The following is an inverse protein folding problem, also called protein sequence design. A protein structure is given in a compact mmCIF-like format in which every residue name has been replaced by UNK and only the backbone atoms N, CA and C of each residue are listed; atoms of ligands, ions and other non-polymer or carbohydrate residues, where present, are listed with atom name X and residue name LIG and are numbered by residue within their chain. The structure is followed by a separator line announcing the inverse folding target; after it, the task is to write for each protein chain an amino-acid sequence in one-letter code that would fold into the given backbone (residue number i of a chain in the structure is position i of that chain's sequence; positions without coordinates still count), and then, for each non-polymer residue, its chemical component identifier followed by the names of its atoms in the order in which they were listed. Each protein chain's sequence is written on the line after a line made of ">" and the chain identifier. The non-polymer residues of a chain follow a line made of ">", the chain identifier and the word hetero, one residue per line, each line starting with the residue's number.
data_IF_022152203948
#
_entry.id   IF_022152203948
#
_cell.length_a   1.000
_cell.length_b   1.000
_cell.length_c   1.000
_cell.angle_alpha   90.00
_cell.angle_beta   90.00
_cell.angle_gamma   90.00
#
_symmetry.space_group_name_H-M   'P 1'
#
loop_
_entity.id
_entity.type
_entity.pdbx_description
1 polymer ?
#
# COMPACT_ATOMS: atom_id res chain seq x y z
N UNK A 1 13.31 8.48 -1.98
CA UNK A 1 14.52 8.78 -0.82
C UNK A 1 15.39 9.27 -1.37
N UNK A 2 16.74 9.53 -0.62
CA UNK A 2 18.26 9.57 -0.77
C UNK A 2 18.86 8.22 -1.30
N UNK A 3 18.93 7.83 -0.32
CA UNK A 3 19.85 6.14 -0.79
C UNK A 3 18.86 4.69 -0.22
N UNK A 4 18.94 3.99 -0.78
CA UNK A 4 18.48 2.34 -0.48
C UNK A 4 19.65 1.84 -0.47
N UNK A 5 20.00 0.95 0.62
CA UNK A 5 21.17 0.10 1.23
C UNK A 5 20.39 -1.28 1.73
N UNK A 6 21.37 -2.63 1.37
CA UNK A 6 21.23 -4.20 1.48
C UNK A 6 22.09 -4.69 1.88
N UNK A 7 23.15 -3.83 3.23
CA UNK A 7 23.81 -4.47 3.84
C UNK A 7 24.38 -5.81 3.82
N UNK A 8 22.94 -6.67 4.23
CA UNK A 8 22.89 -7.95 4.26
C UNK A 8 23.04 -8.90 2.91
N UNK A 9 22.69 -7.80 1.86
CA UNK A 9 22.57 -8.88 0.77
C UNK A 9 21.26 -9.39 0.36
N UNK A 10 20.29 -9.07 1.11
CA UNK A 10 18.60 -9.81 1.30
C UNK A 10 18.33 -9.81 0.13
N UNK A 11 18.26 -8.81 -1.21
CA UNK A 11 17.84 -8.75 -2.71
C UNK A 11 18.36 -9.30 -3.74
N UNK A 12 19.94 -9.10 -3.13
CA UNK A 12 21.09 -9.55 -3.72
C UNK A 12 22.20 -8.66 -4.00
N UNK A 13 22.84 -8.74 -5.27
CA UNK A 13 24.34 -8.62 -5.10
C UNK A 13 24.30 -7.12 -5.50
N UNK A 14 23.33 -6.30 -5.47
CA UNK A 14 23.83 -4.24 -5.68
C UNK A 14 23.48 -3.95 -4.07
N UNK A 15 24.14 -3.91 -3.24
CA UNK A 15 23.79 -3.51 -1.90
C UNK A 15 23.47 -2.04 -1.59
N UNK A 16 23.87 -1.15 -2.27
CA UNK A 16 23.31 0.18 -2.39
C UNK A 16 22.94 1.10 -4.08
N UNK A 17 21.58 1.49 -3.83
CA UNK A 17 21.10 1.86 -5.05
C UNK A 17 20.88 3.77 -4.42
N UNK A 18 21.58 4.44 -5.57
CA UNK A 18 21.04 6.05 -5.24
C UNK A 18 19.12 6.27 -5.60
N UNK A 19 18.73 7.06 -4.99
CA UNK A 19 17.14 7.19 -4.68
C UNK A 19 17.25 8.57 -5.68
N UNK A 20 15.74 8.84 -5.97
CA UNK A 20 15.49 10.00 -6.65
C UNK A 20 15.57 11.41 -6.07
N UNK A 21 16.14 11.38 -4.90
CA UNK A 21 16.10 12.59 -4.10
C UNK A 21 14.95 13.53 -3.61
N UNK A 22 13.65 12.90 -4.34
CA UNK A 22 12.44 13.70 -3.68
C UNK A 22 11.81 13.49 -2.35
N UNK A 23 12.37 12.67 -1.29
CA UNK A 23 12.17 13.10 -0.09
C UNK A 23 13.42 12.64 0.72
N UNK A 24 13.98 13.26 1.39
CA UNK A 24 14.85 13.47 2.82
C UNK A 24 14.74 12.64 3.45
N UNK A 25 14.94 10.82 2.90
CA UNK A 25 14.36 9.74 3.72
C UNK A 25 15.66 8.72 3.23
N UNK A 26 16.39 7.87 3.91
CA UNK A 26 17.14 7.28 3.99
C UNK A 26 16.13 5.73 3.99
N UNK A 27 16.63 4.45 3.52
CA UNK A 27 16.18 3.20 3.34
C UNK A 27 17.32 2.17 3.55
N UNK A 28 16.93 1.49 4.80
CA UNK A 28 17.71 0.49 4.60
C UNK A 28 17.03 -1.21 5.01
N UNK A 29 17.13 -2.75 4.26
CA UNK A 29 16.69 -3.28 4.24
C UNK A 29 17.09 -3.80 5.09
N UNK A 30 16.42 -4.62 5.99
CA UNK A 30 16.62 -5.63 7.16
C UNK A 30 16.32 -6.99 6.86
N UNK A 31 16.90 -7.88 7.65
CA UNK A 31 16.48 -9.46 7.24
C UNK A 31 15.00 -9.88 7.43
N UNK A 32 14.16 -9.24 8.14
CA UNK A 32 13.12 -9.29 8.78
C UNK A 32 12.08 -8.72 7.94
N UNK A 33 11.39 -9.56 7.60
CA UNK A 33 10.09 -8.98 6.51
C UNK A 33 9.25 -8.57 7.35
N UNK A 34 8.25 -7.28 7.68
CA UNK A 34 6.83 -7.51 7.70
C UNK A 34 6.24 -7.75 6.65
N UNK A 35 5.68 -8.47 7.32
CA UNK A 35 4.09 -9.32 6.35
C UNK A 35 2.82 -8.82 7.12
N UNK A 36 2.33 -7.82 7.36
CA UNK A 36 0.53 -7.84 8.50
C UNK A 36 -0.43 -7.27 7.86
N UNK A 37 -1.87 -7.52 7.74
CA UNK A 37 -2.93 -6.38 7.52
C UNK A 37 -2.81 -5.39 8.52
N UNK A 38 -3.29 -3.73 8.00
CA UNK A 38 -3.12 -2.71 9.29
C UNK A 38 -4.09 -1.97 8.99
N UNK A 39 -4.57 -1.59 10.01
CA UNK A 39 -5.74 -0.54 10.00
C UNK A 39 -5.27 0.91 10.71
N UNK A 40 -5.73 1.52 9.65
CA UNK A 40 -4.45 2.82 9.31
C UNK A 40 -5.75 4.34 9.67
N UNK A 41 -5.08 5.80 9.13
CA UNK A 41 -5.83 6.76 9.16
C UNK A 41 -5.01 7.10 8.43
N UNK A 42 -5.57 8.21 7.71
CA UNK A 42 -4.50 9.22 6.17
C UNK A 42 -4.26 10.52 6.76
N UNK A 43 -3.29 11.37 7.46
CA UNK A 43 -3.04 12.42 8.33
C UNK A 43 -3.27 13.28 7.27
N UNK A 44 -3.65 13.50 6.16
CA UNK A 44 -3.68 14.46 5.15
C UNK A 44 -5.46 14.48 5.17
N UNK A 45 -6.08 13.85 5.01
CA UNK A 45 -7.87 13.78 5.11
C UNK A 45 -8.66 13.49 6.02
N UNK A 46 -7.83 12.91 7.63
CA UNK A 46 -8.46 12.19 8.48
C UNK A 46 -9.37 11.17 7.99
N UNK A 47 -9.09 10.45 7.20
CA UNK A 47 -10.14 9.48 6.81
C UNK A 47 -9.59 8.12 7.05
N UNK A 48 -10.35 6.80 7.52
CA UNK A 48 -9.91 5.44 7.50
C UNK A 48 -9.49 4.93 6.59
N UNK A 49 -8.47 3.87 6.52
CA UNK A 49 -7.80 3.56 5.80
C UNK A 49 -7.41 1.66 6.34
N UNK A 50 -7.75 0.83 4.99
CA UNK A 50 -8.01 -0.86 5.36
C UNK A 50 -6.28 -1.00 4.64
N UNK A 51 -5.23 -1.67 4.80
CA UNK A 51 -4.78 -2.65 3.87
C UNK A 51 -3.71 -3.10 4.42
N UNK A 52 -2.57 -3.21 4.05
CA UNK A 52 -1.23 -4.50 4.58
C UNK A 52 -0.14 -4.15 4.51
N UNK A 53 0.57 -3.87 5.01
CA UNK A 53 2.31 -4.05 4.85
C UNK A 53 3.20 -5.07 4.21
N UNK A 54 3.85 -5.29 3.15
CA UNK A 54 4.73 -6.13 2.81
C UNK A 54 6.26 -5.39 2.41
N UNK A 55 7.18 -5.22 3.13
CA UNK A 55 8.25 -5.16 3.07
C UNK A 55 9.53 -5.19 4.20
N UNK A 56 10.69 -4.95 3.49
CA UNK A 56 12.05 -5.58 4.37
C UNK A 56 12.58 -4.20 5.07
N UNK A 57 12.41 -3.20 4.21
CA UNK A 57 13.00 -1.60 4.37
C UNK A 57 12.40 -0.92 5.57
N UNK A 58 13.36 -0.38 6.56
CA UNK A 58 13.03 0.29 7.28
C UNK A 58 13.63 1.55 6.80
N UNK A 59 12.51 2.97 6.55
CA UNK A 59 13.08 4.15 6.32
C UNK A 59 13.35 5.11 7.48
N UNK A 60 14.18 5.70 7.57
CA UNK A 60 14.12 7.05 8.68
C UNK A 60 14.62 8.36 8.03
N UNK A 61 14.52 9.48 8.12
CA UNK A 61 14.83 10.74 8.24
C UNK A 61 14.04 12.16 8.16
N UNK A 62 14.50 13.27 7.90
CA UNK A 62 13.67 14.21 8.20
C UNK A 62 12.08 14.46 7.73
N UNK A 63 11.83 13.72 6.88
CA UNK A 63 10.70 13.45 6.11
C UNK A 63 9.61 12.70 6.52
N UNK A 64 10.02 12.33 7.42
CA UNK A 64 9.50 11.38 8.14
C UNK A 64 8.75 11.84 9.69
N UNK A 65 9.26 13.01 9.54
CA UNK A 65 8.89 13.61 10.72
C UNK A 65 7.31 14.49 10.23
N UNK A 66 6.58 14.14 8.69
CA UNK A 66 5.62 14.48 8.17
C UNK A 66 4.94 13.13 7.74
N UNK A 67 4.75 12.35 8.92
CA UNK A 67 3.67 11.16 8.00
C UNK A 67 3.01 11.10 7.12
N UNK A 68 2.47 10.32 6.48
CA UNK A 68 1.15 10.35 5.50
C UNK A 68 0.41 9.39 6.09
N UNK A 69 0.44 8.75 7.14
CA UNK A 69 -0.46 7.58 7.73
C UNK A 69 -0.19 7.69 9.31
N UNK A 70 -1.52 7.04 10.14
CA UNK A 70 -0.72 6.71 11.22
C UNK A 70 -1.60 5.43 10.98
N UNK A 71 -0.84 4.21 11.50
CA UNK A 71 -1.19 2.91 11.44
C UNK A 71 -0.66 2.58 12.98
N UNK A 72 -1.90 1.65 13.05
CA UNK A 72 -2.52 1.29 14.77
C UNK A 72 -1.88 2.27 16.07
N UNK A 73 -1.69 3.42 15.59
CA UNK A 73 -1.36 4.68 16.82
C UNK A 73 -0.13 4.95 16.60
N UNK A 74 0.45 4.79 15.61
CA UNK A 74 2.03 4.71 15.41
C UNK A 74 2.05 5.63 13.94
N UNK A 75 2.77 7.02 13.82
CA UNK A 75 3.17 7.45 12.58
C UNK A 75 3.67 6.97 11.64
N UNK A 76 3.41 6.66 10.35
CA UNK A 76 4.04 6.23 8.94
C UNK A 76 4.00 6.78 7.78
N UNK A 77 5.21 6.53 7.05
CA UNK A 77 5.34 7.15 5.93
C UNK A 77 6.10 9.00 6.13
N UNK A 78 6.22 9.09 4.60
CA UNK A 78 6.99 10.28 4.84
C UNK A 78 6.49 11.31 3.85
N UNK A 79 6.09 12.73 3.77
CA UNK A 79 5.77 13.33 3.55
C UNK A 79 6.78 14.82 2.56
N UNK A 80 7.02 14.98 1.47
CA UNK A 80 8.20 16.21 1.10
C UNK A 80 7.55 17.83 2.09
N UNK A 81 8.40 18.55 2.36
CA UNK A 81 8.28 19.82 2.76
C UNK A 81 7.10 20.63 2.04
N UNK A 82 6.75 20.72 0.86
CA UNK A 82 5.81 20.77 -0.34
C UNK A 82 4.56 19.99 -0.60
N UNK A 83 4.72 19.23 0.21
CA UNK A 83 3.34 18.08 0.22
C UNK A 83 3.17 17.14 -1.22
N UNK A 84 4.55 17.66 -2.05
CA UNK A 84 3.62 17.08 -3.28
C UNK A 84 4.44 15.37 -3.30
N UNK A 85 5.59 14.91 -2.69
CA UNK A 85 5.78 13.58 -2.46
C UNK A 85 5.14 12.89 -1.16
N UNK A 86 4.73 12.25 -1.57
CA UNK A 86 3.90 11.23 -0.03
C UNK A 86 4.98 9.78 -0.58
N UNK A 87 4.90 9.36 0.66
CA UNK A 87 5.92 7.78 0.50
C UNK A 87 5.17 7.11 1.79
N UNK A 88 4.61 5.85 1.31
CA UNK A 88 4.14 4.98 2.65
C UNK A 88 4.69 3.75 2.22
N UNK A 89 4.75 2.63 3.35
CA UNK A 89 4.68 1.13 3.07
C UNK A 89 3.39 0.38 3.14
N UNK A 90 1.82 0.85 3.34
CA UNK A 90 0.60 0.75 3.32
C UNK A 90 0.24 0.06 2.08
N UNK A 91 0.06 -0.56 1.58
CA UNK A 91 -0.50 -1.24 0.25
C UNK A 91 -1.98 -0.92 0.44
N UNK A 92 -2.80 -0.48 -0.75
CA UNK A 92 -4.45 -0.92 -0.46
C UNK A 92 -4.82 0.55 -0.71
N UNK A 93 -3.89 1.79 -0.18
CA UNK A 93 -4.11 3.20 0.28
C UNK A 93 -5.69 3.49 -0.76
N UNK A 94 -5.50 3.67 -2.09
CA UNK A 94 -6.31 3.88 -3.04
C UNK A 94 -7.64 2.56 -3.29
N UNK A 95 -7.50 1.94 -2.66
CA UNK A 95 -8.70 0.68 -2.44
C UNK A 95 -9.80 1.40 -1.68
N UNK A 96 -9.62 2.34 -0.53
CA UNK A 96 -10.62 2.97 0.24
C UNK A 96 -10.92 4.15 -0.66
N UNK A 97 -12.04 4.01 -1.09
CA UNK A 97 -13.10 5.01 -1.93
C UNK A 97 -13.32 6.37 -1.19
N UNK A 98 -13.26 6.39 0.49
CA UNK A 98 -12.98 7.68 1.02
C UNK A 98 -11.93 8.63 0.88
N UNK A 99 -11.09 7.90 0.78
CA UNK A 99 -9.17 8.17 0.64
C UNK A 99 -9.16 8.57 -0.87
N UNK A 100 -9.65 7.82 -1.64
CA UNK A 100 -9.25 8.06 -3.33
C UNK A 100 -10.38 9.04 -3.82
N UNK A 101 -11.58 9.44 -3.94
CA UNK A 101 -11.98 10.35 -3.73
C UNK A 101 -11.73 12.09 -3.43
N UNK A 102 -11.03 11.92 -2.06
CA UNK A 102 -10.30 13.30 -1.65
C UNK A 102 -9.21 13.84 -2.58
N UNK A 103 -8.31 12.43 -2.34
CA UNK A 103 -7.51 12.61 -3.21
C UNK A 103 -7.81 13.39 -4.06
N UNK A 104 -8.90 12.82 -5.34
CA UNK A 104 -8.74 13.39 -6.43
C UNK A 104 -9.45 14.99 -6.61
N UNK A 105 -10.11 15.25 -5.21
CA UNK A 105 -10.37 16.54 -5.44
C UNK A 105 -9.77 16.93 -4.90
N UNK A 106 -8.86 16.68 -4.36
CA UNK A 106 -7.57 17.75 -4.13
C UNK A 106 -6.81 18.01 -4.98
N UNK A 107 -6.80 17.32 -6.39
CA UNK A 107 -6.12 17.69 -7.62
C UNK A 107 -7.16 18.35 -8.47
N UNK A 108 -8.53 18.68 -7.86
CA UNK A 108 -9.27 19.10 -8.83
C UNK A 108 -9.99 18.22 -9.82
N UNK A 109 -10.06 17.20 -9.61
CA UNK A 109 -10.93 16.04 -10.59
C UNK A 109 -12.41 15.63 -9.56
N UNK A 110 -13.33 16.11 -10.27
CA UNK A 110 -14.61 15.88 -9.92
C UNK A 110 -14.75 14.09 -10.28
N UNK A 111 -15.04 13.31 -9.51
CA UNK A 111 -15.67 12.67 -9.35
C UNK A 111 -15.08 10.96 -8.31
N UNK A 112 -15.02 9.88 -8.73
CA UNK A 112 -14.36 8.78 -7.48
C UNK A 112 -15.47 8.00 -6.69
N UNK A 113 -16.51 8.56 -6.61
CA UNK A 113 -17.72 7.71 -6.00
C UNK A 113 -18.67 6.49 -5.96
N UNK A 114 -17.16 5.59 -7.07
CA UNK A 114 -17.77 4.14 -7.88
C UNK A 114 -17.11 3.50 -6.42
N UNK A 115 -18.21 2.69 -5.80
CA UNK A 115 -17.65 1.53 -4.98
C UNK A 115 -16.69 0.27 -5.47
N UNK A 116 -15.59 0.86 -5.67
CA UNK A 116 -14.19 -0.24 -6.19
C UNK A 116 -14.40 -1.50 -6.28
N UNK A 117 -14.62 -1.67 -4.76
CA UNK A 117 -14.67 -3.20 -4.13
C UNK A 117 -15.78 -4.14 -4.63
N UNK A 118 -17.31 -3.64 -4.21
CA UNK A 118 -18.06 -3.51 -4.93
C UNK A 118 -18.15 -4.41 -6.27
N UNK A 119 -17.04 -3.35 -7.06
CA UNK A 119 -17.42 -3.70 -8.53
C UNK A 119 -16.23 -4.85 -9.21
N UNK A 120 -15.66 -5.07 -8.00
CA UNK A 120 -14.50 -6.12 -8.37
C UNK A 120 -15.26 -7.62 -7.56
N UNK A 121 -15.85 -7.27 -6.39
CA UNK A 121 -16.67 -8.66 -6.38
C UNK A 121 -17.50 -8.99 -6.64
N UNK A 122 -18.17 -8.42 -7.92
CA UNK A 122 -19.02 -8.34 -8.60
C UNK A 122 -18.52 -9.22 -9.38
N UNK A 123 -17.33 -9.07 -10.08
CA UNK A 123 -16.63 -8.84 -11.19
C UNK A 123 -16.09 -10.76 -11.42
N UNK A 124 -15.64 -11.05 -10.06
CA UNK A 124 -15.40 -12.22 -9.00
C UNK A 124 -16.36 -13.08 -9.21
N UNK A 125 -17.60 -12.50 -8.72
CA UNK A 125 -18.80 -13.35 -8.88
C UNK A 125 -19.66 -13.75 -10.47
N UNK A 126 -18.98 -13.09 -11.16
CA UNK A 126 -18.98 -13.16 -12.99
C UNK A 126 -18.52 -14.85 -13.39
N UNK A 127 -17.32 -14.55 -12.56
CA UNK A 127 -16.12 -15.74 -13.10
C UNK A 127 -16.56 -16.87 -12.36
N UNK A 128 -16.97 -16.50 -11.64
CA UNK A 128 -17.24 -17.73 -10.35
C UNK A 128 -18.43 -18.66 -10.90
N UNK A 129 -19.73 -17.56 -11.48
CA UNK A 129 -20.94 -18.40 -12.09
C UNK A 129 -20.37 -18.71 -13.26
N UNK A 130 -19.72 -18.17 -14.29
CA UNK A 130 -19.16 -19.18 -15.21
C UNK A 130 -18.11 -20.42 -15.47
N UNK A 131 -17.46 -20.25 -14.51
CA UNK A 131 -16.69 -21.75 -14.00
C UNK A 131 -17.70 -22.43 -13.28
N UNK A 132 -18.59 -22.37 -12.86
CA UNK A 132 -19.43 -23.43 -11.88
C UNK A 132 -20.34 -23.58 -13.49
N UNK A 133 -20.77 -23.01 -14.45
CA UNK A 133 -21.34 -23.55 -15.77
C UNK A 133 -20.45 -24.72 -16.74
N UNK A 134 -18.58 -24.70 -16.25
CA UNK A 134 -17.99 -25.46 -17.35
C UNK A 134 -17.25 -26.33 -16.76
N UNK A 135 -17.19 -26.09 -14.99
CA UNK A 135 -16.44 -27.19 -14.00
C UNK A 135 -17.05 -27.99 -12.92
N UNK A 136 -16.90 -28.76 -12.90
CA UNK A 136 -17.42 -30.02 -11.89
C UNK A 136 -16.96 -29.31 -10.41
N UNK A 137 -17.46 -28.57 -10.29
CA UNK A 137 -16.62 -27.73 -8.77
C UNK A 137 -17.06 -28.96 -7.61
N UNK A 138 -18.06 -29.29 -7.54
CA UNK A 138 -18.01 -30.74 -6.42
C UNK A 138 -17.28 -31.51 -6.58
N UNK A 139 -16.66 -31.74 -7.30
CA UNK A 139 -15.61 -32.88 -7.32
C UNK A 139 -14.90 -32.40 -7.23
N UNK A 140 -14.22 -31.28 -7.44
CA UNK A 140 -12.85 -30.35 -7.18
C UNK A 140 -12.93 -30.39 -5.65
N UNK A 141 -13.74 -30.12 -5.37
CA UNK A 141 -13.98 -29.51 -3.69
C UNK A 141 -13.77 -30.84 -3.06
N UNK A 142 -13.76 -32.19 -3.08
CA UNK A 142 -14.09 -33.42 -2.73
C UNK A 142 -13.23 -34.20 -2.87
N UNK A 143 -12.31 -33.84 -3.62
CA UNK A 143 -10.95 -34.04 -3.87
C UNK A 143 -9.95 -33.02 -3.01
N UNK A 144 -10.22 -32.04 -2.98
CA UNK A 144 -9.43 -31.16 -1.84
C UNK A 144 -9.53 -31.23 -0.35
N UNK A 145 -10.56 -32.42 0.23
CA UNK A 145 -10.82 -32.50 1.50
C UNK A 145 -10.15 -34.26 1.85
#
# INVERSE_FOLDING_TARGET
>A
GRTVRDPDGVEGSVIEAEGLGLLDVETVMEPEKTVRNVSARSVQFDLPLEGYEIHLGRTTGPDTLRPSAVINGVEEGAVSADGKVIGTYMHGLFGADGFRGKFLESLGIKGGGIDYRAEVERALDEVAAELETHLDCDAIFALAR
#
